data_IF_460106054870
#
_entry.id   IF_460106054870
#
_cell.length_a   1.000
_cell.length_b   1.000
_cell.length_c   1.000
_cell.angle_alpha   90.00
_cell.angle_beta   90.00
_cell.angle_gamma   90.00
#
_symmetry.space_group_name_H-M   'P 1'
#
loop_
_entity.id
_entity.type
_entity.pdbx_description
1 polymer ?
#
# COMPACT_ATOMS: atom_id res chain seq x y z
N UNK A 1 16.16 3.25 1.58
CA UNK A 1 15.15 2.56 2.08
C UNK A 1 13.84 1.88 1.40
N UNK A 2 13.26 0.94 1.41
CA UNK A 2 12.12 0.61 0.62
C UNK A 2 11.16 0.18 1.90
N UNK A 3 9.52 0.99 1.15
CA UNK A 3 8.55 0.46 2.16
C UNK A 3 7.81 -0.31 1.56
N UNK A 4 6.85 -1.35 2.16
CA UNK A 4 5.65 -1.86 1.88
C UNK A 4 4.48 -1.21 2.73
N UNK A 5 3.56 -0.35 2.12
CA UNK A 5 2.22 0.30 2.53
C UNK A 5 1.00 -0.58 2.27
N UNK A 6 0.41 -0.06 3.16
CA UNK A 6 -1.45 -0.74 3.02
C UNK A 6 -1.82 0.86 2.57
N UNK A 7 -2.56 1.06 1.89
CA UNK A 7 -4.02 2.05 1.47
C UNK A 7 -5.33 1.50 1.76
N UNK A 8 -6.09 2.39 2.62
CA UNK A 8 -7.30 2.09 2.84
C UNK A 8 -8.23 2.66 2.04
N UNK A 9 -9.04 2.36 0.82
CA UNK A 9 -10.12 3.40 -0.12
C UNK A 9 -11.41 3.28 0.96
N UNK A 10 -12.26 4.63 0.02
CA UNK A 10 -13.46 5.27 0.87
C UNK A 10 -14.75 3.79 0.64
N UNK A 11 -14.39 2.63 -0.50
CA UNK A 11 -15.12 1.65 -0.28
C UNK A 11 -14.44 0.47 0.39
N UNK A 12 -13.42 0.62 1.45
CA UNK A 12 -13.06 -0.41 2.32
C UNK A 12 -12.42 -1.23 1.83
N UNK A 13 -11.60 -1.04 0.29
CA UNK A 13 -11.38 -2.10 -0.12
C UNK A 13 -9.66 -1.23 0.18
N UNK A 14 -8.38 -2.63 0.28
CA UNK A 14 -7.36 -2.51 0.28
C UNK A 14 -6.32 -2.41 -0.84
N UNK A 15 -5.25 -1.47 -0.87
CA UNK A 15 -3.98 -1.53 -1.75
C UNK A 15 -3.02 -1.56 -1.35
N UNK A 16 -2.13 -2.42 -1.17
CA UNK A 16 -1.10 -2.92 -1.26
C UNK A 16 0.26 -2.81 -2.18
N UNK A 17 1.18 -1.64 -1.91
CA UNK A 17 2.14 -1.75 -2.72
C UNK A 17 3.65 -1.42 -1.92
N UNK A 18 5.12 -0.78 -2.70
CA UNK A 18 6.22 -0.47 -2.04
C UNK A 18 6.08 0.70 -3.00
N UNK A 19 7.34 1.36 -2.09
CA UNK A 19 7.91 2.80 -2.43
C UNK A 19 9.25 2.80 -1.86
N UNK A 20 9.76 4.06 -2.03
CA UNK A 20 10.80 4.85 -1.37
C UNK A 20 10.73 5.99 -0.51
N UNK A 21 8.94 5.90 -0.86
CA UNK A 21 8.55 7.58 -0.28
C UNK A 21 7.15 7.06 -0.02
N UNK A 22 6.28 6.90 1.03
CA UNK A 22 5.21 6.26 1.61
C UNK A 22 4.80 7.91 1.04
N UNK A 23 4.75 9.02 1.81
CA UNK A 23 4.12 10.39 1.89
C UNK A 23 3.69 10.67 0.17
N UNK A 24 5.01 10.53 -0.62
CA UNK A 24 4.93 11.14 -2.04
C UNK A 24 3.62 10.01 -2.44
N UNK A 25 4.32 8.55 -2.01
CA UNK A 25 3.12 7.92 -2.99
C UNK A 25 1.51 7.91 -2.68
N UNK A 26 1.56 7.93 -1.29
CA UNK A 26 0.08 8.22 -0.77
C UNK A 26 -0.50 9.56 -1.50
N UNK A 27 0.03 10.74 -1.87
CA UNK A 27 -0.60 11.98 -2.16
C UNK A 27 -0.60 11.51 -3.70
N UNK A 28 0.84 10.54 -4.95
CA UNK A 28 0.03 9.88 -6.06
C UNK A 28 -1.34 9.51 -6.35
N UNK A 29 -1.16 8.55 -5.48
CA UNK A 29 -2.97 7.89 -5.46
C UNK A 29 -4.01 8.79 -4.77
N UNK A 30 -3.97 9.14 -3.86
CA UNK A 30 -5.08 10.64 -3.71
C UNK A 30 -5.23 11.59 -4.60
N UNK A 31 -4.25 11.95 -5.56
CA UNK A 31 -4.81 12.93 -6.85
C UNK A 31 -4.88 12.19 -7.82
N UNK A 32 -4.81 11.24 -8.06
CA UNK A 32 -5.22 9.93 -9.30
C UNK A 32 -4.23 9.91 -10.11
N UNK A 33 -2.88 9.72 -9.70
CA UNK A 33 -1.71 9.53 -10.21
C UNK A 33 -1.32 8.32 -10.08
N UNK A 34 -1.78 7.23 -8.96
CA UNK A 34 -0.98 6.05 -8.57
C UNK A 34 -1.34 4.92 -9.10
N UNK A 35 -2.30 5.33 -10.30
CA UNK A 35 -2.66 3.91 -11.01
C UNK A 35 -3.90 3.75 -11.23
N UNK A 36 -5.00 2.44 -12.13
CA UNK A 36 -6.07 2.08 -12.39
C UNK A 36 -6.62 1.65 -10.91
N UNK A 37 -6.28 1.03 -10.14
CA UNK A 37 -6.57 0.60 -8.57
C UNK A 37 -7.59 1.47 -8.34
N UNK A 38 -6.66 2.66 -8.05
CA UNK A 38 -6.43 3.90 -6.76
C UNK A 38 -7.40 5.70 -7.68
N UNK A 39 -7.16 4.97 -8.85
CA UNK A 39 -7.99 6.60 -10.04
C UNK A 39 -9.27 6.22 -10.06
N UNK A 40 -10.02 4.46 -9.76
CA UNK A 40 -10.91 4.84 -9.40
C UNK A 40 -11.71 4.57 -8.69
N UNK A 41 -10.95 4.54 -7.32
CA UNK A 41 -10.72 4.35 -5.81
C UNK A 41 -10.43 5.53 -5.25
N UNK A 42 -11.36 6.11 -4.48
CA UNK A 42 -10.21 7.64 -3.55
C UNK A 42 -9.95 6.88 -1.77
N UNK A 43 -8.66 7.16 -2.49
CA UNK A 43 -7.81 6.54 -0.96
C UNK A 43 -7.98 7.68 0.05
N UNK A 44 -7.93 6.93 1.52
CA UNK A 44 -8.54 7.64 2.44
C UNK A 44 -7.12 8.06 4.07
N UNK A 45 -6.18 6.92 4.14
CA UNK A 45 -5.75 6.74 4.66
C UNK A 45 -4.36 6.01 4.38
N UNK A 46 -3.32 5.55 5.02
CA UNK A 46 -2.20 4.61 4.70
C UNK A 46 -2.55 4.30 6.20
N UNK A 47 -2.64 3.00 6.00
CA UNK A 47 -3.13 1.77 7.01
C UNK A 47 -2.23 1.35 7.81
N UNK A 48 -1.15 1.05 6.49
CA UNK A 48 -0.22 0.19 7.25
C UNK A 48 1.27 0.19 6.73
N UNK A 49 2.40 0.24 7.43
CA UNK A 49 3.87 0.77 6.58
C UNK A 49 5.02 -0.50 7.36
N UNK A 50 5.65 -0.95 6.66
CA UNK A 50 6.98 -1.87 7.07
C UNK A 50 8.21 -1.21 6.41
N UNK A 51 8.90 -1.04 6.74
CA UNK A 51 10.48 -0.50 6.48
C UNK A 51 11.06 -1.42 6.15
N UNK A 52 12.10 -2.00 4.67
CA UNK A 52 12.83 -2.85 4.73
C UNK A 52 14.14 -2.27 3.53
N UNK A 53 15.54 -2.57 4.32
CA UNK A 53 17.27 -2.05 3.74
C UNK A 53 16.67 -2.00 2.41
N UNK A 54 16.41 -3.29 1.72
CA UNK A 54 16.33 -3.93 -0.24
C UNK A 54 15.15 -3.85 -0.48
N UNK A 55 15.09 -3.47 -2.22
CA UNK A 55 14.02 -3.72 -2.39
C UNK A 55 13.34 -5.16 -2.59
N UNK A 56 14.47 -6.36 -3.07
CA UNK A 56 14.05 -7.52 -2.72
C UNK A 56 12.84 -8.03 -1.48
N UNK A 57 13.95 -7.68 -0.37
CA UNK A 57 12.75 -7.70 0.92
C UNK A 57 11.26 -7.53 0.90
N UNK A 58 11.46 -6.36 0.15
CA UNK A 58 10.41 -5.82 0.43
C UNK A 58 9.05 -6.04 -1.07
N UNK A 59 9.72 -6.38 -2.00
CA UNK A 59 8.78 -7.15 -2.67
C UNK A 59 8.08 -8.71 -2.58
N UNK A 60 9.07 -9.30 -2.00
CA UNK A 60 8.63 -10.64 -1.02
C UNK A 60 7.90 -10.49 -0.02
N UNK A 61 7.90 -9.26 1.06
CA UNK A 61 6.74 -9.00 1.79
C UNK A 61 5.61 -8.64 1.19
N UNK A 62 5.73 -7.40 0.08
CA UNK A 62 4.18 -7.01 -0.75
C UNK A 62 3.54 -8.80 -1.50
N UNK A 63 4.22 -9.13 -2.02
CA UNK A 63 3.77 -10.07 -2.60
C UNK A 63 2.59 -11.24 -1.38
N UNK A 64 3.69 -11.63 0.07
CA UNK A 64 2.94 -12.26 1.05
C UNK A 64 1.66 -11.38 1.46
N UNK A 65 1.95 -9.70 1.63
CA UNK A 65 0.71 -9.53 1.99
C UNK A 65 -0.70 -9.48 1.35
N UNK A 66 -0.29 -9.38 -0.02
CA UNK A 66 -1.14 -9.20 -0.97
C UNK A 66 -1.83 -10.54 -0.80
N UNK A 67 -1.68 -11.56 -0.74
CA UNK A 67 -2.25 -12.48 -0.26
C UNK A 67 -3.27 -13.15 1.12
N UNK A 68 -2.71 -12.26 1.89
CA UNK A 68 -3.78 -12.57 2.92
C UNK A 68 -4.90 -12.10 2.75
N UNK A 69 -6.22 -12.83 3.53
CA UNK A 69 -7.36 -11.95 3.75
C UNK A 69 -7.81 -10.56 4.35
N UNK A 70 -8.30 -9.96 4.26
CA UNK A 70 -8.59 -8.45 4.69
C UNK A 70 -8.65 -8.34 6.28
N UNK A 71 -9.41 -9.24 6.82
CA UNK A 71 -9.24 -9.63 7.97
C UNK A 71 -7.70 -9.98 8.95
N UNK A 72 -6.99 -10.18 7.72
CA UNK A 72 -5.70 -10.63 8.28
C UNK A 72 -4.59 -9.47 8.35
N UNK A 73 -4.62 -8.85 7.10
CA UNK A 73 -4.35 -7.39 6.89
C UNK A 73 -4.67 -6.43 8.29
N UNK A 74 -5.61 -6.15 8.44
CA UNK A 74 -6.39 -5.65 9.72
C UNK A 74 -5.47 -5.77 11.35
N UNK A 75 -5.09 -7.07 11.35
CA UNK A 75 -3.94 -7.77 12.11
C UNK A 75 -2.38 -7.70 12.32
N UNK A 76 -1.80 -6.76 11.21
CA UNK A 76 -0.69 -6.64 10.83
C UNK A 76 0.17 -5.76 12.01
#
# INVERSE_FOLDING_TARGET
MYYVYILECKDRTFYTGITTDVQRRFNDHKSGKGGHYTSSREVVKVLYTEQFKNKSEALKREYKIKNLRRDKKLHL
#
